data_IF_856970928208
#
_entry.id   IF_856970928208
#
_cell.length_a   1.000
_cell.length_b   1.000
_cell.length_c   1.000
_cell.angle_alpha   90.00
_cell.angle_beta   90.00
_cell.angle_gamma   90.00
#
_symmetry.space_group_name_H-M   'P 1'
#
loop_
_entity.id
_entity.type
_entity.pdbx_description
1 polymer ?
#
# COMPACT_ATOMS: atom_id res chain seq x y z
N UNK A 1 12.95 12.08 -18.16
CA UNK A 1 13.97 12.29 -16.82
C UNK A 1 13.11 12.09 -15.63
N UNK A 2 13.72 11.20 -15.01
CA UNK A 2 13.46 10.44 -13.51
C UNK A 2 13.63 10.76 -12.18
N UNK A 3 13.25 10.43 -10.99
CA UNK A 3 13.62 10.81 -9.77
C UNK A 3 13.10 10.03 -8.28
N UNK A 4 13.60 9.13 -8.46
CA UNK A 4 13.61 8.43 -7.24
C UNK A 4 12.93 9.40 -6.04
N UNK A 5 11.83 8.83 -5.24
CA UNK A 5 11.54 9.57 -3.93
C UNK A 5 11.45 8.33 -2.77
N UNK A 6 10.56 7.62 -2.53
CA UNK A 6 10.90 6.59 -1.43
C UNK A 6 10.07 5.12 -2.49
N UNK A 7 10.62 4.14 -1.43
CA UNK A 7 10.39 3.19 -1.91
C UNK A 7 9.01 2.29 -1.27
N UNK A 8 8.09 1.61 -1.78
CA UNK A 8 6.78 0.88 -1.03
C UNK A 8 6.75 -0.82 -1.06
N UNK A 9 6.16 -0.81 0.04
CA UNK A 9 6.15 -2.67 0.30
C UNK A 9 4.81 -3.13 0.44
N UNK A 10 4.13 -3.84 0.88
CA UNK A 10 2.67 -4.35 1.06
C UNK A 10 2.04 -4.25 1.98
N UNK A 11 0.89 -3.89 2.49
CA UNK A 11 0.80 -3.57 3.93
C UNK A 11 -0.84 -4.44 3.77
N UNK A 12 -1.82 -4.87 4.54
CA UNK A 12 -2.66 -5.81 4.98
C UNK A 12 -3.35 -4.64 5.95
N UNK A 13 -4.23 -3.83 5.54
CA UNK A 13 -5.11 -3.08 6.87
C UNK A 13 -6.56 -3.83 7.22
N UNK A 14 -6.86 -3.67 8.62
CA UNK A 14 -7.43 -4.87 9.55
C UNK A 14 -8.05 -4.09 10.35
N UNK A 15 -9.11 -4.02 11.35
CA UNK A 15 -10.05 -3.42 12.23
C UNK A 15 -9.08 -4.19 13.57
N UNK A 16 -8.82 -3.08 14.59
CA UNK A 16 -8.45 -3.54 15.67
C UNK A 16 -8.93 -4.71 16.26
N UNK A 17 -10.48 -5.16 16.20
CA UNK A 17 -11.19 -6.00 17.10
C UNK A 17 -11.50 -7.30 16.10
N UNK A 18 -10.74 -7.23 15.25
CA UNK A 18 -10.42 -8.43 14.21
C UNK A 18 -10.53 -10.01 15.28
N UNK A 19 -11.67 -10.76 14.82
CA UNK A 19 -11.95 -11.64 15.69
C UNK A 19 -10.73 -12.76 15.75
N UNK A 20 -10.65 -13.43 14.40
CA UNK A 20 -9.12 -14.24 14.04
C UNK A 20 -7.48 -13.30 13.24
N UNK A 21 -7.31 -12.29 13.51
CA UNK A 21 -6.08 -11.64 13.25
C UNK A 21 -5.91 -10.67 14.11
N UNK A 22 -5.09 -11.10 15.08
CA UNK A 22 -4.61 -10.16 15.67
C UNK A 22 -3.16 -9.79 16.06
N UNK A 23 -2.29 -11.18 15.97
CA UNK A 23 -0.96 -11.30 16.52
C UNK A 23 0.05 -11.24 15.12
N UNK A 24 -0.74 -12.23 14.34
CA UNK A 24 0.34 -11.90 12.80
C UNK A 24 -0.99 -12.81 12.18
N UNK A 25 -0.73 -12.26 10.98
CA UNK A 25 -1.37 -12.34 9.05
C UNK A 25 -0.41 -13.39 8.53
N UNK A 26 -0.82 -14.93 8.56
CA UNK A 26 0.00 -15.54 7.58
C UNK A 26 -0.80 -15.86 5.99
N UNK A 27 -0.21 -16.41 5.10
CA UNK A 27 -0.89 -16.85 3.63
C UNK A 27 -2.43 -17.51 4.36
N UNK A 28 -2.14 -18.70 4.99
CA UNK A 28 -3.73 -18.93 5.45
C UNK A 28 -4.55 -18.88 6.01
N UNK A 29 -4.28 -18.22 7.34
CA UNK A 29 -5.02 -16.84 7.52
C UNK A 29 -5.51 -15.80 6.27
N UNK A 30 -4.49 -15.27 5.83
CA UNK A 30 -4.77 -13.97 4.80
C UNK A 30 -5.80 -14.57 4.01
N UNK A 31 -5.78 -16.10 3.19
CA UNK A 31 -6.82 -16.57 2.19
C UNK A 31 -8.37 -17.04 2.90
N UNK A 32 -7.99 -17.29 4.45
CA UNK A 32 -9.28 -17.95 5.18
C UNK A 32 -10.22 -16.72 5.36
N UNK A 33 -10.09 -15.30 5.14
CA UNK A 33 -10.36 -13.84 5.57
C UNK A 33 -11.37 -13.48 4.20
N UNK A 34 -12.26 -12.46 4.45
CA UNK A 34 -13.53 -11.84 3.27
C UNK A 34 -11.89 -10.64 3.11
N UNK A 35 -11.97 -9.93 1.36
CA UNK A 35 -11.18 -9.03 1.03
C UNK A 35 -12.02 -7.80 0.57
N UNK A 36 -11.59 -6.89 0.52
CA UNK A 36 -11.74 -5.09 0.00
C UNK A 36 -10.86 -5.35 -1.09
N UNK A 37 -11.18 -5.69 -2.41
CA UNK A 37 -10.32 -5.62 -3.69
C UNK A 37 -10.34 -4.12 -4.08
N UNK A 38 -9.11 -3.66 -4.35
CA UNK A 38 -9.04 -2.11 -5.10
C UNK A 38 -8.91 -2.14 -6.25
N UNK A 39 -10.04 -2.08 -7.22
CA UNK A 39 -9.91 -2.84 -9.20
C UNK A 39 -9.30 -1.86 -9.63
N UNK A 40 -8.55 -0.81 -9.60
CA UNK A 40 -7.91 0.46 -10.32
C UNK A 40 -6.29 0.87 -10.25
N UNK A 41 -5.53 0.93 -10.89
CA UNK A 41 -4.57 1.58 -11.07
C UNK A 41 -3.87 0.07 -11.25
N UNK A 42 -2.41 0.85 -11.62
CA UNK A 42 -0.92 -0.30 -11.23
C UNK A 42 -0.80 -1.38 -9.85
N UNK A 43 -1.56 -0.78 -9.16
CA UNK A 43 -1.07 -1.43 -7.80
C UNK A 43 -2.07 -2.43 -7.81
N UNK A 44 -3.28 -2.53 -8.07
CA UNK A 44 -4.18 -3.79 -8.63
C UNK A 44 -3.47 -4.69 -9.22
N UNK A 45 -3.16 -4.53 -10.96
CA UNK A 45 -2.08 -5.51 -11.32
C UNK A 45 -0.70 -6.12 -10.72
N UNK A 46 -0.36 -5.27 -9.86
CA UNK A 46 0.88 -5.61 -8.68
C UNK A 46 0.57 -7.00 -8.16
N UNK A 47 -0.44 -6.58 -7.32
CA UNK A 47 -1.25 -7.87 -6.32
C UNK A 47 -1.89 -8.84 -6.90
N UNK A 48 -2.79 -9.00 -8.38
CA UNK A 48 -3.31 -10.08 -8.59
C UNK A 48 -2.08 -10.68 -9.70
N UNK A 49 -1.17 -10.49 -10.14
CA UNK A 49 0.14 -11.12 -10.74
C UNK A 49 0.70 -11.95 -9.30
N UNK A 50 0.90 -11.37 -8.09
CA UNK A 50 1.51 -12.07 -7.46
C UNK A 50 0.96 -12.76 -6.53
N UNK A 51 -0.76 -12.13 -6.13
CA UNK A 51 -1.72 -13.54 -5.56
C UNK A 51 -1.69 -14.62 -6.96
N UNK A 52 -1.60 -14.51 -8.17
CA UNK A 52 -1.83 -15.67 -9.14
C UNK A 52 -0.45 -16.52 -8.87
N UNK A 53 0.83 -16.14 -8.80
CA UNK A 53 2.44 -16.62 -8.81
C UNK A 53 2.38 -17.25 -7.74
N UNK A 54 1.54 -17.02 -6.50
CA UNK A 54 1.53 -17.41 -5.47
C UNK A 54 0.74 -18.59 -5.18
N UNK A 55 -0.24 -18.54 -5.97
CA UNK A 55 -1.63 -19.34 -5.97
C UNK A 55 -2.69 -19.43 -4.68
N UNK A 56 -2.38 -17.77 -4.86
CA UNK A 56 -3.04 -17.66 -3.11
C UNK A 56 -4.57 -16.96 -4.18
N UNK A 57 -5.44 -17.89 -3.71
CA UNK A 57 -6.75 -17.17 -3.68
C UNK A 57 -7.80 -16.29 -2.60
N UNK A 58 -8.13 -15.04 -2.95
CA UNK A 58 -9.10 -14.26 -1.92
C UNK A 58 -10.23 -14.72 -2.08
N UNK A 59 -10.80 -14.46 -0.85
CA UNK A 59 -13.18 -14.75 -1.37
C UNK A 59 -12.86 -13.19 -1.49
N UNK A 60 -12.91 -12.37 -2.44
CA UNK A 60 -13.62 -10.83 -2.34
C UNK A 60 -14.68 -10.61 -2.22
N UNK A 61 -14.93 -9.73 -1.17
CA UNK A 61 -16.48 -9.65 -0.58
C UNK A 61 -17.07 -8.48 -0.96
N UNK A 62 -15.54 -7.46 -1.37
CA UNK A 62 -16.13 -5.81 -2.18
C UNK A 62 -15.08 -5.19 -2.96
N UNK A 63 -15.43 -5.06 -4.14
CA UNK A 63 -14.50 -4.16 -4.82
C UNK A 63 -15.09 -2.91 -5.13
N UNK A 64 -13.83 -2.08 -5.16
CA UNK A 64 -14.17 -0.27 -4.96
C UNK A 64 -13.30 -0.26 -5.65
N UNK A 65 -13.38 1.22 -6.20
CA UNK A 65 -12.48 1.45 -7.41
C UNK A 65 -11.38 2.32 -7.00
N UNK A 66 -11.39 2.79 -5.39
CA UNK A 66 -10.31 3.44 -4.58
C UNK A 66 -10.07 3.61 -3.64
N UNK A 67 -8.63 3.83 -2.37
CA UNK A 67 -8.58 3.97 -1.15
C UNK A 67 -9.92 4.61 -0.27
N UNK A 68 -11.04 5.80 -0.69
CA UNK A 68 -11.44 6.57 0.16
C UNK A 68 -11.92 6.13 1.56
N UNK A 69 -12.73 5.22 0.81
CA UNK A 69 -13.98 4.48 1.63
C UNK A 69 -13.52 3.69 2.43
N UNK A 70 -12.30 2.55 2.28
CA UNK A 70 -11.75 1.27 2.87
C UNK A 70 -12.04 1.59 4.60
N UNK A 71 -11.37 2.78 5.38
CA UNK A 71 -11.35 2.76 6.50
C UNK A 71 -12.42 2.75 7.22
N UNK A 72 -13.95 3.36 6.18
CA UNK A 72 -15.23 3.07 7.12
C UNK A 72 -15.52 2.09 7.08
N UNK A 73 -15.30 0.76 5.87
CA UNK A 73 -15.75 -0.47 6.12
C UNK A 73 -14.66 -1.34 6.66
N UNK A 74 -13.83 -1.30 7.03
CA UNK A 74 -12.64 -2.05 7.74
C UNK A 74 -13.01 -1.66 8.96
N UNK A 75 -12.97 -0.86 9.64
CA UNK A 75 -13.65 -0.20 11.01
C UNK A 75 -14.30 -1.03 11.43
N UNK A 76 -15.68 -1.42 11.01
CA UNK A 76 -16.76 -2.35 11.17
C UNK A 76 -16.91 -3.39 10.31
N UNK A 77 -16.33 -3.77 9.90
CA UNK A 77 -16.52 -5.65 8.90
C UNK A 77 -14.89 -6.53 9.83
N UNK A 78 -15.06 -7.24 9.35
CA UNK A 78 -13.66 -8.28 9.53
C UNK A 78 -13.23 -8.63 7.69
N UNK A 79 -13.58 -7.63 7.42
CA UNK A 79 -12.49 -7.71 6.46
C UNK A 79 -11.10 -7.13 5.60
N UNK A 80 -10.41 -7.71 5.33
CA UNK A 80 -9.39 -7.34 4.96
C UNK A 80 -8.74 -6.48 3.44
N UNK A 81 -7.81 -5.24 3.81
CA UNK A 81 -7.92 -4.45 2.34
C UNK A 81 -6.23 -4.19 2.34
N UNK A 82 -5.69 -5.07 0.85
CA UNK A 82 -4.18 -5.36 0.85
C UNK A 82 -4.17 -3.86 0.13
N UNK A 83 -2.74 -3.15 0.31
CA UNK A 83 -2.27 -1.80 0.19
C UNK A 83 -0.85 -1.24 0.18
N UNK A 84 -0.22 -0.52 -0.68
CA UNK A 84 0.93 0.42 -0.32
C UNK A 84 1.11 0.69 0.96
N UNK A 85 2.37 0.47 1.15
CA UNK A 85 2.70 0.79 2.54
C UNK A 85 2.41 2.40 3.64
N UNK A 86 2.14 3.15 2.47
CA UNK A 86 2.32 4.69 3.05
C UNK A 86 0.92 4.99 3.11
N UNK A 87 0.22 4.54 2.11
CA UNK A 87 -1.36 4.35 2.06
C UNK A 87 -1.82 3.70 3.62
N UNK A 88 -1.65 2.81 3.65
CA UNK A 88 -2.03 2.00 5.02
C UNK A 88 -1.69 2.74 6.20
N UNK A 89 0.03 2.92 6.27
CA UNK A 89 0.23 4.41 7.57
C UNK A 89 -0.74 5.04 7.89
N UNK A 90 -0.98 5.84 6.81
CA UNK A 90 -2.10 7.00 6.65
C UNK A 90 -3.21 6.90 7.45
N UNK A 91 -3.92 5.70 6.92
CA UNK A 91 -5.40 5.35 6.97
C UNK A 91 -5.18 4.81 8.48
N UNK A 92 -4.44 3.71 8.60
CA UNK A 92 -4.16 3.52 10.01
C UNK A 92 -3.67 3.92 11.11
N UNK A 93 -3.36 5.23 11.35
CA UNK A 93 -2.96 5.95 11.83
C UNK A 93 -4.44 6.94 12.34
N UNK A 94 -4.95 7.77 11.22
CA UNK A 94 -5.93 8.15 10.78
C UNK A 94 -7.64 7.81 11.61
N UNK A 95 -7.68 6.72 11.34
CA UNK A 95 -8.83 5.84 11.52
C UNK A 95 -8.70 4.40 12.70
N UNK A 96 -7.25 4.73 13.29
CA UNK A 96 -7.07 3.77 14.62
C UNK A 96 -7.50 2.16 14.40
N UNK A 97 -6.74 2.23 13.19
CA UNK A 97 -6.76 0.30 12.55
C UNK A 97 -5.73 0.10 12.59
N UNK A 98 -5.33 -1.46 12.78
CA UNK A 98 -3.89 -2.42 12.66
C UNK A 98 -3.59 -2.32 11.28
N UNK A 99 -2.57 -2.38 11.01
CA UNK A 99 -1.61 -2.98 9.78
C UNK A 99 -0.68 -4.16 10.06
N UNK A 100 -0.83 -5.32 9.23
CA UNK A 100 0.48 -6.12 9.13
C UNK A 100 1.36 -6.35 7.96
N UNK A 101 2.36 -6.86 7.58
CA UNK A 101 2.95 -6.53 6.42
C UNK A 101 1.82 -8.00 5.92
N UNK A 102 1.96 -7.75 4.33
CA UNK A 102 1.07 -8.37 3.49
C UNK A 102 2.46 -10.18 3.14
N UNK A 103 1.30 -10.76 3.50
CA UNK A 103 1.78 -12.59 3.67
C UNK A 103 1.98 -13.04 2.09
N UNK A 104 1.61 -12.33 1.21
CA UNK A 104 1.61 -12.37 0.03
C UNK A 104 3.23 -12.07 -0.26
N UNK A 105 3.78 -12.82 -1.12
CA UNK A 105 5.17 -11.87 -2.17
C UNK A 105 5.09 -10.89 -2.99
N UNK A 106 4.09 -9.87 -2.99
CA UNK A 106 4.05 -8.82 -3.96
C UNK A 106 5.76 -7.74 -3.99
N UNK A 107 6.05 -7.86 -5.07
CA UNK A 107 7.26 -7.20 -5.26
C UNK A 107 6.57 -5.68 -4.83
N UNK A 108 8.00 -5.51 -3.99
CA UNK A 108 8.37 -3.61 -3.77
C UNK A 108 8.25 -2.94 -5.20
N UNK A 109 8.11 -1.81 -5.09
CA UNK A 109 8.63 -0.61 -5.78
C UNK A 109 8.75 1.04 -5.06
N UNK A 110 9.42 1.47 -6.05
CA UNK A 110 9.69 2.69 -5.86
C UNK A 110 8.76 3.95 -6.72
N UNK A 111 8.29 4.50 -6.03
CA UNK A 111 7.74 5.78 -6.47
C UNK A 111 8.83 6.82 -6.83
N UNK A 112 8.42 7.39 -8.25
CA UNK A 112 9.40 8.34 -9.01
C UNK A 112 8.73 9.37 -9.35
N UNK A 113 8.91 10.75 -9.37
CA UNK A 113 8.86 11.60 -10.03
C UNK A 113 9.36 11.98 -11.46
N UNK A 114 8.47 12.29 -12.61
CA UNK A 114 8.49 12.23 -13.86
C UNK A 114 8.72 13.19 -14.80
N UNK A 115 9.31 13.84 -15.56
CA UNK A 115 9.17 15.22 -16.38
C UNK A 115 10.03 14.73 -17.37
N UNK A 116 9.20 15.53 -18.78
CA UNK A 116 9.51 15.63 -19.43
C UNK A 116 11.18 16.49 -20.49
N UNK A 117 11.65 16.24 -21.35
CA UNK A 117 12.66 16.76 -21.44
C UNK A 117 12.79 18.03 -21.65
N UNK A 118 11.79 18.88 -22.34
CA UNK A 118 11.08 20.08 -22.45
C UNK A 118 11.27 21.02 -21.45
N UNK A 119 11.41 20.34 -20.47
CA UNK A 119 11.27 20.67 -18.94
C UNK A 119 12.45 20.77 -17.83
N UNK A 120 13.48 20.14 -18.43
CA UNK A 120 14.67 19.55 -17.74
C UNK A 120 15.64 21.00 -17.25
N UNK A 121 15.18 21.53 -18.04
CA UNK A 121 16.35 23.01 -17.71
C UNK A 121 15.34 24.22 -16.52
N UNK A 122 14.08 24.03 -17.30
CA UNK A 122 12.73 25.06 -16.57
C UNK A 122 12.60 25.37 -15.00
N UNK A 123 13.52 26.83 -14.71
CA UNK A 123 13.05 26.77 -13.82
C UNK A 123 12.22 26.50 -12.45
N UNK A 124 11.03 26.55 -12.70
CA UNK A 124 9.91 26.59 -11.89
C UNK A 124 10.04 25.08 -11.98
N UNK A 125 9.94 24.16 -12.63
CA UNK A 125 10.13 22.96 -12.55
C UNK A 125 10.96 22.00 -12.02
N UNK A 126 12.27 23.03 -12.04
CA UNK A 126 13.85 22.46 -11.15
C UNK A 126 13.66 22.54 -9.65
N UNK A 127 12.43 24.48 -9.45
CA UNK A 127 12.64 24.22 -7.72
C UNK A 127 11.47 23.35 -7.36
N UNK A 128 10.26 23.09 -8.20
CA UNK A 128 9.27 22.36 -7.46
C UNK A 128 9.67 20.61 -7.20
N UNK A 129 10.52 20.09 -8.65
CA UNK A 129 11.03 19.00 -8.24
C UNK A 129 11.53 18.74 -7.31
N UNK A 130 13.14 19.59 -7.37
CA UNK A 130 13.77 19.75 -5.86
C UNK A 130 13.13 19.78 -4.83
N UNK A 131 11.82 20.77 -4.62
CA UNK A 131 11.42 20.27 -3.06
C UNK A 131 10.50 19.61 -3.12
N UNK A 132 10.02 18.70 -4.08
CA UNK A 132 9.69 17.41 -3.89
C UNK A 132 10.14 16.14 -3.70
N UNK A 133 11.58 16.34 -3.78
CA UNK A 133 12.66 15.36 -3.57
C UNK A 133 13.00 15.74 -2.03
N UNK A 134 13.15 16.98 -1.79
CA UNK A 134 13.50 16.94 -0.55
C UNK A 134 12.50 16.47 0.55
N UNK A 135 11.51 17.02 0.35
CA UNK A 135 9.94 16.32 1.37
C UNK A 135 10.05 14.94 1.46
N UNK A 136 10.37 14.31 0.26
CA UNK A 136 9.88 12.91 0.27
C UNK A 136 10.91 12.24 -0.33
N UNK A 137 12.33 12.09 -0.37
CA UNK A 137 13.54 11.58 -0.44
C UNK A 137 14.12 11.00 0.91
N UNK A 138 13.37 9.49 0.85
CA UNK A 138 13.79 9.22 2.02
C UNK A 138 15.42 8.46 2.29
N UNK A 139 16.12 9.38 3.16
CA UNK A 139 17.73 9.05 2.99
C UNK A 139 17.26 7.50 3.84
N UNK A 140 17.79 6.81 3.13
CA UNK A 140 17.89 5.17 3.59
C UNK A 140 18.01 4.96 4.86
N UNK A 141 17.43 4.26 5.61
CA UNK A 141 17.21 3.71 7.08
C UNK A 141 16.80 4.45 8.24
N UNK A 142 15.87 4.09 8.50
CA UNK A 142 15.28 3.16 9.53
C UNK A 142 14.17 2.39 9.37
N UNK A 143 14.63 0.97 9.70
CA UNK A 143 13.61 0.28 9.51
C UNK A 143 12.17 0.79 10.57
N UNK A 144 11.03 0.95 9.76
CA UNK A 144 9.86 1.26 10.83
C UNK A 144 10.27 -0.15 11.69
N UNK A 145 9.94 -0.01 12.84
CA UNK A 145 9.98 -1.16 13.47
C UNK A 145 9.25 -2.16 13.31
N UNK A 146 9.98 -3.76 13.31
CA UNK A 146 9.05 -4.54 13.32
C UNK A 146 8.10 -4.94 14.72
N UNK A 147 6.80 -4.72 13.89
CA UNK A 147 5.62 -5.69 14.29
C UNK A 147 4.37 -5.76 13.95
#
# INVERSE_FOLDING_TARGET
YQQALFDQVWVCLVNPGHPRVRDRLDIEGYSSEGHIDVVQGTGHRMLDAALERAQVRRKVFLEMPVYLGIPAIVSSSDLIATMPSRTGHTLARSFGLNLFACPVPVPPFTVKQYWHERFHHDAANRWLRGLIQELFLERTARPEAAL
#
